data_IF_880595040108
#
_entry.id   IF_880595040108
#
_cell.length_a   1.000
_cell.length_b   1.000
_cell.length_c   1.000
_cell.angle_alpha   90.00
_cell.angle_beta   90.00
_cell.angle_gamma   90.00
#
_symmetry.space_group_name_H-M   'P 1'
#
loop_
_entity.id
_entity.type
_entity.pdbx_description
1 polymer ?
#
# COMPACT_ATOMS: atom_id res chain seq x y z
N UNK A 1 2.07 15.89 -13.86
CA UNK A 1 2.22 15.31 -12.72
C UNK A 1 2.62 14.09 -12.46
N UNK A 2 3.14 12.87 -12.42
CA UNK A 2 2.21 11.62 -12.55
C UNK A 2 1.77 11.07 -11.52
N UNK A 3 0.74 10.06 -11.05
CA UNK A 3 0.40 9.52 -10.01
C UNK A 3 0.63 8.19 -9.85
N UNK A 4 1.18 8.21 -8.39
CA UNK A 4 1.65 7.51 -7.61
C UNK A 4 0.21 5.87 -7.51
N UNK A 5 0.36 4.83 -7.70
CA UNK A 5 -0.45 3.55 -7.41
C UNK A 5 0.27 2.92 -6.25
N UNK A 6 -0.12 2.97 -5.38
CA UNK A 6 0.07 2.01 -4.16
C UNK A 6 -1.19 0.43 -4.30
N UNK A 7 0.01 -0.55 -3.98
CA UNK A 7 -0.65 -1.83 -3.79
C UNK A 7 -0.28 -2.43 -2.83
N UNK A 8 -1.39 -2.69 -1.83
CA UNK A 8 -1.17 -3.09 -0.30
C UNK A 8 -2.15 -4.67 -0.62
N UNK A 9 -1.69 -5.24 0.61
CA UNK A 9 -2.65 -6.80 0.91
C UNK A 9 -1.86 -7.37 1.94
N UNK A 10 -2.44 -8.62 2.34
CA UNK A 10 -2.06 -9.35 3.58
C UNK A 10 -1.03 -9.71 3.12
N UNK A 11 0.21 -10.24 3.56
CA UNK A 11 1.02 -10.99 3.81
C UNK A 11 0.92 -12.12 3.03
N UNK A 12 1.33 -13.01 1.82
CA UNK A 12 1.46 -13.98 1.43
C UNK A 12 -0.37 -14.24 0.70
N UNK A 13 -1.25 -13.40 1.03
CA UNK A 13 -2.44 -13.42 0.46
C UNK A 13 -2.21 -13.06 -0.94
N UNK A 14 -3.23 -13.89 -2.03
CA UNK A 14 -3.38 -13.54 -3.69
C UNK A 14 -4.08 -12.26 -3.51
N UNK A 15 -4.86 -11.85 -2.55
CA UNK A 15 -6.14 -10.69 -2.79
C UNK A 15 -4.74 -9.30 -2.16
N UNK A 16 -5.24 -8.51 -3.25
CA UNK A 16 -4.33 -6.99 -3.37
C UNK A 16 -5.61 -5.55 -3.34
N UNK A 17 -5.42 -4.79 -2.92
CA UNK A 17 -5.74 -3.37 -2.74
C UNK A 17 -5.48 -2.72 -3.34
N UNK A 18 -5.85 -1.33 -3.85
CA UNK A 18 -5.05 -0.33 -4.70
C UNK A 18 -5.20 1.15 -4.27
N UNK A 19 -4.50 1.66 -4.17
CA UNK A 19 -4.75 3.95 -4.09
C UNK A 19 -3.94 4.20 -4.75
N UNK A 20 -4.68 5.26 -5.10
CA UNK A 20 -4.31 6.19 -5.55
C UNK A 20 -3.49 7.63 -4.76
N UNK A 21 -2.29 8.31 -5.13
CA UNK A 21 -2.50 9.66 -4.99
C UNK A 21 -1.35 10.97 -5.49
N UNK A 22 -1.97 12.11 -5.73
CA UNK A 22 -0.89 12.49 -6.38
C UNK A 22 -0.37 13.40 -5.96
N UNK A 23 0.38 12.79 -4.76
CA UNK A 23 1.10 13.69 -3.72
C UNK A 23 1.85 12.31 -3.14
N UNK A 24 3.80 12.45 -2.31
CA UNK A 24 4.21 11.35 -1.97
C UNK A 24 3.43 10.68 -0.89
N UNK A 25 2.76 10.95 -0.33
CA UNK A 25 2.36 10.21 0.79
C UNK A 25 0.82 9.46 0.85
N UNK A 26 0.37 8.66 1.04
CA UNK A 26 -0.83 8.09 1.59
C UNK A 26 -1.27 7.40 2.78
N UNK A 27 -2.09 7.34 3.04
CA UNK A 27 -3.07 6.77 4.51
C UNK A 27 -3.34 5.37 3.86
N UNK A 28 -3.00 4.38 4.23
CA UNK A 28 -3.50 2.83 4.13
C UNK A 28 -4.81 3.10 6.06
N UNK A 29 -6.14 2.84 5.58
CA UNK A 29 -6.99 2.89 6.88
C UNK A 29 -8.18 1.88 7.04
N UNK A 30 -8.59 0.89 8.08
CA UNK A 30 -9.93 -0.11 7.86
C UNK A 30 -8.55 -1.16 7.92
N UNK A 31 -7.29 -1.45 8.07
CA UNK A 31 -6.53 -2.74 8.06
C UNK A 31 -7.05 -3.00 9.59
N UNK A 32 -6.55 -4.68 9.32
CA UNK A 32 -6.91 -5.20 10.04
C UNK A 32 -5.67 -5.41 11.33
N UNK A 33 -5.90 -5.08 12.55
CA UNK A 33 -5.21 -4.80 13.51
C UNK A 33 -4.27 -6.61 13.56
N UNK A 34 -2.98 -6.58 14.11
CA UNK A 34 -2.27 -7.18 14.07
C UNK A 34 -1.59 -8.60 13.12
N UNK A 35 -1.95 -7.93 11.94
CA UNK A 35 -2.24 -8.69 10.40
C UNK A 35 -0.92 -7.59 9.75
N UNK A 36 0.10 -8.47 8.84
CA UNK A 36 1.36 -7.92 8.37
C UNK A 36 0.43 -8.13 7.08
N UNK A 37 0.73 -6.74 6.28
CA UNK A 37 0.21 -6.48 4.86
C UNK A 37 2.07 -6.32 3.98
N UNK A 38 1.89 -6.34 3.30
CA UNK A 38 2.89 -6.14 1.73
C UNK A 38 2.38 -5.10 0.92
N UNK A 39 3.36 -3.99 1.02
CA UNK A 39 2.89 -2.68 0.74
C UNK A 39 3.78 -2.51 -0.74
N UNK A 40 3.46 -2.00 -1.70
CA UNK A 40 4.61 -1.63 -3.16
C UNK A 40 3.72 -0.50 -3.64
N UNK A 41 4.53 0.03 -4.61
CA UNK A 41 4.27 1.51 -5.02
C UNK A 41 4.90 1.60 -6.52
N UNK A 42 4.50 2.35 -7.59
CA UNK A 42 4.70 2.82 -8.91
C UNK A 42 4.18 3.88 -9.65
N UNK A 43 4.65 4.28 -10.10
CA UNK A 43 4.13 5.72 -10.67
C UNK A 43 3.65 5.51 -12.51
N UNK A 44 2.66 6.72 -12.46
CA UNK A 44 2.15 6.42 -14.11
C UNK A 44 2.28 8.04 -14.30
N UNK A 45 2.41 7.86 -15.74
CA UNK A 45 2.91 9.73 -16.04
C UNK A 45 1.64 9.90 -16.53
N UNK A 46 1.44 10.89 -17.34
CA UNK A 46 -0.26 11.43 -18.14
C UNK A 46 -0.26 11.03 -19.13
N UNK A 47 1.40 10.22 -19.51
CA UNK A 47 1.40 10.01 -21.48
C UNK A 47 0.95 8.48 -21.25
N UNK A 48 0.74 7.80 -19.76
CA UNK A 48 0.35 6.21 -19.78
C UNK A 48 2.15 5.88 -19.45
N UNK A 49 3.32 5.90 -19.50
CA UNK A 49 4.34 5.48 -19.11
C UNK A 49 4.16 5.29 -17.72
N UNK A 50 4.72 4.03 -17.21
CA UNK A 50 4.28 3.47 -16.18
C UNK A 50 5.95 2.84 -15.73
N UNK A 51 6.29 2.92 -14.58
CA UNK A 51 7.55 2.45 -13.54
C UNK A 51 7.11 0.93 -13.36
N UNK A 52 8.61 0.12 -13.17
CA UNK A 52 8.05 -1.04 -12.44
C UNK A 52 7.36 -0.87 -10.79
N UNK A 53 6.91 -1.97 -10.53
CA UNK A 53 6.89 -1.54 -8.73
C UNK A 53 8.06 -1.86 -8.42
N UNK A 54 7.86 -1.18 -7.25
CA UNK A 54 9.36 -1.04 -6.19
C UNK A 54 9.13 -2.68 -5.36
N UNK A 55 10.36 -2.65 -4.75
CA UNK A 55 10.34 -3.75 -3.68
C UNK A 55 9.15 -3.46 -2.83
N UNK A 56 8.61 -4.51 -2.16
CA UNK A 56 7.40 -5.00 -1.36
C UNK A 56 8.07 -4.82 0.11
N UNK A 57 7.70 -3.54 0.87
CA UNK A 57 7.74 -3.95 2.29
C UNK A 57 7.17 -4.35 2.92
N UNK A 58 7.32 -5.14 4.82
CA UNK A 58 6.33 -5.81 5.22
C UNK A 58 5.90 -4.84 6.37
N UNK A 59 4.97 -4.48 6.69
CA UNK A 59 4.26 -3.62 7.27
C UNK A 59 3.16 -4.34 8.72
N UNK A 60 3.37 -4.56 9.73
CA UNK A 60 2.70 -4.82 10.61
C UNK A 60 2.13 -3.66 11.34
N UNK A 61 0.59 -3.98 11.00
CA UNK A 61 -0.36 -3.26 12.33
C UNK A 61 -0.46 -3.57 13.24
N UNK A 62 -0.71 -2.50 14.42
CA UNK A 62 -0.54 -2.82 15.69
C UNK A 62 -1.49 -3.61 16.14
N UNK A 63 -1.38 -4.47 17.34
CA UNK A 63 -2.15 -5.41 17.56
C UNK A 63 -3.61 -4.45 18.01
N UNK A 64 -4.97 -4.78 18.41
CA UNK A 64 -5.92 -4.06 18.95
C UNK A 64 -5.44 -3.97 20.48
N UNK A 65 -4.80 -2.59 20.65
CA UNK A 65 -4.73 -2.56 22.31
C UNK A 65 -5.78 -2.70 23.49
N UNK A 66 -5.60 -3.61 24.04
CA UNK A 66 -6.49 -3.54 25.52
C UNK A 66 -6.16 -2.35 25.71
N UNK A 67 -7.26 -1.25 25.77
CA UNK A 67 -7.43 0.22 26.01
C UNK A 67 -7.26 -0.04 27.82
N UNK A 68 -6.66 -0.51 28.38
CA UNK A 68 -6.93 -0.58 29.87
C UNK A 68 -7.53 0.74 30.93
#
# INVERSE_FOLDING_TARGET
MGMIFIRYGIHQSETHERLTAQVRQAVLSGLQPGTEYEVAVKVVMPDGAESAWSIRELVRTPNKGNIK
#
